data_IF_989261373637
#
_entry.id   IF_989261373637
#
_cell.length_a   1.000
_cell.length_b   1.000
_cell.length_c   1.000
_cell.angle_alpha   90.00
_cell.angle_beta   90.00
_cell.angle_gamma   90.00
#
_symmetry.space_group_name_H-M   'P 1'
#
loop_
_entity.id
_entity.type
_entity.pdbx_description
1 polymer ?
#
# COMPACT_ATOMS: atom_id res chain seq x y z
N UNK A 1 -7.05 32.88 -5.63
CA UNK A 1 -8.36 32.56 -6.35
C UNK A 1 -9.19 31.76 -5.73
N UNK A 2 -10.53 32.35 -5.66
CA UNK A 2 -12.00 31.77 -5.11
C UNK A 2 -12.50 31.00 -6.58
N UNK A 3 -12.28 29.81 -6.22
CA UNK A 3 -13.21 28.71 -6.86
C UNK A 3 -14.19 28.56 -6.61
N UNK A 4 -15.10 27.89 -7.40
CA UNK A 4 -16.67 27.86 -7.49
C UNK A 4 -17.03 26.34 -7.69
N UNK A 5 -18.48 26.53 -7.62
CA UNK A 5 -18.57 24.58 -7.86
C UNK A 5 -18.89 24.42 -8.83
N UNK A 6 -18.48 23.44 -9.44
CA UNK A 6 -18.43 22.94 -10.43
C UNK A 6 -17.22 23.59 -11.43
N UNK A 7 -16.02 24.24 -10.97
CA UNK A 7 -15.30 25.53 -11.55
C UNK A 7 -14.06 24.53 -12.41
N UNK A 8 -13.91 24.58 -13.77
CA UNK A 8 -12.83 23.66 -14.27
C UNK A 8 -11.13 24.86 -14.04
N UNK A 9 -9.95 24.46 -13.33
CA UNK A 9 -9.32 25.39 -13.33
C UNK A 9 -8.14 24.57 -14.23
N UNK A 10 -7.46 25.30 -14.99
CA UNK A 10 -6.93 24.98 -16.52
C UNK A 10 -5.33 25.54 -15.55
N UNK A 11 -4.28 24.59 -15.63
CA UNK A 11 -3.15 24.83 -15.36
C UNK A 11 -2.25 24.63 -16.99
N UNK A 12 -1.55 26.08 -17.22
CA UNK A 12 -1.22 25.56 -18.58
C UNK A 12 0.61 24.55 -18.68
N UNK A 13 0.93 24.48 -19.33
CA UNK A 13 2.56 24.24 -19.59
C UNK A 13 3.16 25.07 -18.70
N UNK A 14 4.25 24.10 -18.32
CA UNK A 14 5.54 24.80 -17.09
C UNK A 14 5.68 24.64 -15.90
N UNK A 15 6.43 24.85 -15.16
CA UNK A 15 6.73 24.85 -13.97
C UNK A 15 5.91 25.74 -12.84
N UNK A 16 5.95 26.01 -11.93
CA UNK A 16 5.05 26.52 -10.61
C UNK A 16 5.67 26.44 -9.56
N UNK A 17 6.24 27.41 -8.92
CA UNK A 17 6.86 27.29 -7.67
C UNK A 17 5.97 27.85 -6.26
N UNK A 18 5.57 27.27 -5.28
CA UNK A 18 4.81 27.37 -4.63
C UNK A 18 5.57 27.41 -2.77
N UNK A 19 5.45 28.34 -2.39
CA UNK A 19 6.10 28.43 -0.98
C UNK A 19 5.12 27.91 0.36
N UNK A 20 3.99 27.34 0.18
CA UNK A 20 2.98 27.12 1.05
C UNK A 20 1.66 26.40 0.14
N UNK A 21 1.10 25.47 0.99
CA UNK A 21 -0.33 24.08 0.29
C UNK A 21 -0.71 25.35 -0.46
N UNK A 22 -1.41 24.45 -1.30
CA UNK A 22 -2.95 24.77 -2.22
C UNK A 22 -3.93 24.36 -1.61
N UNK A 23 -5.07 25.09 -1.08
CA UNK A 23 -6.18 24.40 -0.42
C UNK A 23 -7.15 24.26 -1.40
N UNK A 24 -8.26 23.58 -1.58
CA UNK A 24 -9.40 23.30 -1.73
C UNK A 24 -10.42 23.17 -0.83
N UNK A 25 -11.38 23.96 0.07
CA UNK A 25 -12.03 23.59 1.49
C UNK A 25 -13.91 24.01 1.08
N UNK A 26 -14.94 23.11 0.87
CA UNK A 26 -16.23 24.11 1.15
C UNK A 26 -16.72 23.56 -0.31
N UNK A 27 -15.56 23.62 -1.70
CA UNK A 27 -16.15 24.37 -2.70
C UNK A 27 -16.06 22.55 -3.85
N UNK A 28 -17.48 22.40 -3.82
CA UNK A 28 -17.43 21.14 -4.59
C UNK A 28 -17.50 20.56 -5.98
N UNK A 29 -17.32 19.67 -6.92
CA UNK A 29 -17.13 19.81 -7.98
C UNK A 29 -16.59 20.26 -8.71
N UNK A 30 -15.46 21.19 -8.61
CA UNK A 30 -13.96 21.20 -9.13
C UNK A 30 -12.99 20.62 -9.50
N UNK A 31 -12.41 20.96 -10.78
CA UNK A 31 -11.80 20.19 -11.43
C UNK A 31 -10.50 20.98 -11.83
N UNK A 32 -9.40 20.38 -11.21
CA UNK A 32 -7.99 21.10 -11.67
C UNK A 32 -7.23 20.20 -12.39
N UNK A 33 -6.93 20.71 -13.75
CA UNK A 33 -6.72 20.35 -14.47
C UNK A 33 -4.88 20.76 -15.39
N UNK A 34 -4.14 19.84 -15.60
CA UNK A 34 -2.75 20.71 -16.51
C UNK A 34 -2.60 20.22 -17.94
N UNK A 35 -2.03 20.67 -18.15
CA UNK A 35 -1.29 20.33 -19.94
C UNK A 35 -0.73 19.18 -20.07
N UNK A 36 -0.63 17.93 -18.91
CA UNK A 36 -0.26 16.53 -19.21
C UNK A 36 0.70 16.72 -17.77
N UNK A 37 0.72 15.50 -17.37
CA UNK A 37 1.69 14.85 -16.29
C UNK A 37 3.22 15.40 -16.37
N UNK A 38 3.58 15.54 -17.62
CA UNK A 38 4.97 15.63 -18.01
C UNK A 38 5.01 17.20 -18.39
N UNK A 39 4.12 18.09 -18.62
CA UNK A 39 3.98 19.10 -18.95
C UNK A 39 3.44 20.75 -18.26
N UNK A 40 2.97 19.62 -16.96
CA UNK A 40 2.69 21.13 -16.13
C UNK A 40 3.18 20.39 -14.88
N UNK A 41 4.25 21.26 -14.43
CA UNK A 41 4.36 21.17 -12.66
C UNK A 41 4.29 22.34 -11.74
N UNK A 42 3.77 21.40 -10.55
CA UNK A 42 3.60 21.94 -9.30
C UNK A 42 4.81 21.77 -8.55
N UNK A 43 5.92 22.60 -8.01
CA UNK A 43 6.66 22.34 -7.18
C UNK A 43 7.02 23.09 -5.89
N UNK A 44 7.12 22.22 -5.17
CA UNK A 44 7.26 23.06 -3.50
C UNK A 44 8.51 23.12 -3.01
N UNK A 45 9.65 22.87 -3.92
CA UNK A 45 11.23 22.60 -3.57
C UNK A 45 11.29 24.65 -2.94
N UNK A 46 11.33 24.26 -2.06
CA UNK A 46 11.88 25.29 -0.71
C UNK A 46 10.34 26.23 -0.32
N UNK A 47 9.82 24.90 -0.09
CA UNK A 47 8.52 25.44 1.07
C UNK A 47 8.70 26.01 2.00
N UNK A 48 7.98 26.91 2.53
CA UNK A 48 8.06 27.67 3.63
C UNK A 48 7.42 27.28 4.89
N UNK A 49 5.80 27.05 4.46
CA UNK A 49 5.36 27.07 5.39
C UNK A 49 4.04 25.58 5.33
N UNK A 50 3.55 24.85 6.10
CA UNK A 50 2.70 23.40 5.87
C UNK A 50 3.80 22.77 5.50
N UNK A 51 3.43 21.50 5.40
CA UNK A 51 3.76 20.31 5.16
C UNK A 51 3.00 19.74 3.67
N UNK A 52 1.87 20.00 3.51
CA UNK A 52 1.22 19.48 2.12
C UNK A 52 1.00 20.59 0.93
N UNK A 53 1.51 19.92 -0.16
CA UNK A 53 1.34 20.61 -1.36
C UNK A 53 0.11 20.90 -1.56
N UNK A 54 -1.08 19.86 -2.47
CA UNK A 54 -2.08 20.12 -2.07
C UNK A 54 -3.47 19.21 -1.22
N UNK A 55 -3.59 20.21 -0.81
CA UNK A 55 -4.85 19.56 0.30
C UNK A 55 -6.50 19.85 0.01
N UNK A 56 -7.10 18.54 0.19
CA UNK A 56 -8.48 19.13 -0.72
C UNK A 56 -9.60 18.35 0.49
N UNK A 57 -10.52 18.96 1.19
CA UNK A 57 -11.69 18.85 1.68
C UNK A 57 -12.89 19.30 1.22
N UNK A 58 -13.00 18.32 -0.19
CA UNK A 58 -14.71 18.47 -0.85
C UNK A 58 -14.95 17.36 -1.86
N UNK A 59 -16.71 17.08 -1.86
CA UNK A 59 -16.96 16.17 -2.07
C UNK A 59 -16.67 16.75 -3.68
N UNK A 60 -16.75 15.20 -4.96
CA UNK A 60 -17.22 15.64 -6.29
C UNK A 60 -15.61 16.51 -6.96
N UNK A 61 -14.47 16.28 -6.32
CA UNK A 61 -13.52 16.52 -7.27
C UNK A 61 -12.34 15.91 -8.08
N UNK A 62 -11.82 16.20 -9.28
CA UNK A 62 -10.98 15.45 -9.96
C UNK A 62 -9.71 16.29 -10.40
N UNK A 63 -8.39 15.66 -10.27
CA UNK A 63 -7.30 16.18 -10.37
C UNK A 63 -6.78 15.52 -11.52
N UNK A 64 -6.51 16.12 -12.44
CA UNK A 64 -6.19 15.64 -13.43
C UNK A 64 -4.56 16.19 -14.72
N UNK A 65 -3.67 14.79 -14.96
CA UNK A 65 -3.03 15.80 -15.86
C UNK A 65 -2.07 17.02 -15.35
N UNK A 66 -1.63 16.53 -14.27
CA UNK A 66 -0.14 17.20 -13.86
C UNK A 66 0.71 16.66 -12.49
N UNK A 67 1.94 17.12 -12.82
CA UNK A 67 2.70 16.59 -11.30
C UNK A 67 2.82 17.59 -10.51
N UNK A 68 3.02 16.99 -9.35
CA UNK A 68 3.21 17.24 -7.65
C UNK A 68 4.50 17.26 -7.31
N UNK A 69 5.89 17.86 -6.99
CA UNK A 69 6.86 17.99 -6.19
C UNK A 69 7.75 18.51 -5.22
N UNK A 70 8.46 17.59 -4.94
CA UNK A 70 9.13 18.28 -3.28
C UNK A 70 8.70 18.73 -2.40
N UNK A 71 7.24 18.40 -2.17
CA UNK A 71 6.71 18.82 -0.38
C UNK A 71 7.09 18.20 0.39
N UNK A 72 7.20 19.15 2.00
CA UNK A 72 7.70 19.01 2.89
C UNK A 72 7.43 17.45 3.70
N UNK A 73 5.95 17.53 3.30
CA UNK A 73 5.17 16.56 4.02
C UNK A 73 4.26 15.78 2.63
N UNK A 74 3.18 15.61 2.62
CA UNK A 74 2.32 14.75 1.74
C UNK A 74 1.95 15.32 0.32
N UNK A 75 2.42 14.82 -0.74
CA UNK A 75 2.28 15.80 -1.87
C UNK A 75 0.64 16.32 -2.00
N UNK A 76 -0.54 15.09 -2.24
CA UNK A 76 -1.78 15.42 -2.32
C UNK A 76 -2.08 14.84 -1.27
N UNK A 77 -3.26 15.45 -0.35
CA UNK A 77 -4.05 14.80 0.57
C UNK A 77 -5.39 15.48 0.28
N UNK A 78 -6.72 14.35 0.47
CA UNK A 78 -7.97 14.67 0.19
C UNK A 78 -8.55 14.01 0.91
N UNK A 79 -8.89 14.67 2.00
CA UNK A 79 -9.51 14.31 3.34
C UNK A 79 -11.12 14.36 3.11
N UNK A 80 -11.99 13.51 3.78
CA UNK A 80 -13.45 13.95 4.46
C UNK A 80 -14.41 14.07 2.93
N UNK A 81 -14.29 12.57 1.60
CA UNK A 81 -14.67 13.59 0.50
C UNK A 81 -15.41 12.40 -0.12
N UNK A 82 -16.29 12.66 -1.10
CA UNK A 82 -17.28 11.84 -1.79
C UNK A 82 -16.72 12.28 -3.31
N UNK A 83 -16.84 10.84 -3.89
CA UNK A 83 -16.58 10.91 -5.88
C UNK A 83 -15.39 11.80 -5.84
N UNK A 84 -14.01 11.13 -5.30
CA UNK A 84 -13.18 11.79 -6.16
C UNK A 84 -11.99 11.03 -6.75
N UNK A 85 -11.73 11.71 -8.21
CA UNK A 85 -10.97 10.88 -9.53
C UNK A 85 -9.48 12.07 -9.12
N UNK A 86 -8.58 11.34 -9.29
CA UNK A 86 -7.23 11.38 -9.40
C UNK A 86 -6.65 10.69 -10.86
N UNK A 87 -6.36 11.28 -12.20
CA UNK A 87 -6.50 10.76 -13.16
C UNK A 87 -5.28 11.34 -13.96
N UNK A 88 -4.22 10.27 -14.30
CA UNK A 88 -2.90 10.99 -15.02
C UNK A 88 -1.97 12.02 -14.66
N UNK A 89 -1.82 11.55 -12.88
CA UNK A 89 -0.90 13.16 -11.61
C UNK A 89 0.62 12.05 -11.36
N UNK A 90 1.11 12.33 -11.49
CA UNK A 90 2.63 11.66 -11.00
C UNK A 90 2.66 13.47 -9.53
N UNK A 91 3.76 12.41 -8.32
CA UNK A 91 3.99 12.55 -7.66
C UNK A 91 5.77 12.40 -7.49
N UNK A 92 6.52 13.28 -6.88
CA UNK A 92 7.68 12.28 -6.34
C UNK A 92 8.26 13.42 -5.96
N UNK A 93 9.60 13.20 -5.03
CA UNK A 93 10.23 13.82 -4.64
C UNK A 93 11.59 13.46 -5.22
N UNK A 94 12.41 14.51 -5.87
CA UNK A 94 13.04 14.48 -6.62
C UNK A 94 14.48 14.67 -6.25
N UNK A 95 14.70 14.60 -5.31
CA UNK A 95 15.97 14.20 -4.64
C UNK A 95 16.06 12.36 -4.11
N UNK A 96 14.91 11.85 -4.83
CA UNK A 96 15.35 10.57 -4.58
C UNK A 96 14.78 10.25 -3.12
N UNK A 97 15.05 8.31 -2.65
CA UNK A 97 14.38 7.84 -1.47
C UNK A 97 15.30 8.85 -0.20
N UNK A 98 15.01 9.52 0.49
CA UNK A 98 15.26 10.10 1.67
C UNK A 98 13.93 10.04 2.84
N UNK A 99 14.52 9.36 3.74
CA UNK A 99 13.69 9.38 5.62
C UNK A 99 12.67 10.95 5.73
N UNK A 100 13.74 11.92 5.41
CA UNK A 100 12.94 13.06 4.86
C UNK A 100 11.90 13.78 3.82
N UNK A 101 11.54 13.03 3.55
CA UNK A 101 10.38 13.40 2.05
C UNK A 101 9.17 13.34 2.95
N UNK A 102 8.46 13.55 2.19
CA UNK A 102 6.78 13.40 2.44
C UNK A 102 6.12 11.69 2.84
N UNK A 103 5.28 11.46 3.44
CA UNK A 103 5.05 10.34 3.57
C UNK A 103 4.27 9.49 2.46
N UNK A 104 3.54 10.39 2.35
CA UNK A 104 2.53 9.77 1.28
C UNK A 104 2.18 10.92 -0.51
N UNK A 105 2.68 10.09 -1.46
CA UNK A 105 2.29 10.94 -2.77
C UNK A 105 0.50 11.15 -3.01
N UNK A 106 0.24 10.27 -3.10
CA UNK A 106 -1.37 10.08 -3.02
C UNK A 106 -2.22 9.55 -2.13
N UNK A 107 -2.98 10.60 -1.79
CA UNK A 107 -3.43 10.32 -0.40
C UNK A 107 -5.01 10.49 0.10
N UNK A 108 -5.90 10.19 -0.65
CA UNK A 108 -7.54 10.10 -0.46
C UNK A 108 -7.48 9.42 1.37
N UNK A 109 -7.86 9.88 2.10
CA UNK A 109 -8.59 9.59 3.55
C UNK A 109 -9.58 9.96 4.19
N UNK A 110 -10.75 8.64 4.84
CA UNK A 110 -12.09 9.03 5.04
C UNK A 110 -12.83 9.44 3.69
N UNK A 111 -12.52 8.70 2.96
CA UNK A 111 -13.51 9.07 1.29
C UNK A 111 -14.02 8.14 0.85
N UNK A 112 -15.42 8.35 0.20
CA UNK A 112 -16.12 7.84 -0.71
C UNK A 112 -15.98 7.75 -1.96
N UNK A 113 -15.89 6.43 -2.50
CA UNK A 113 -16.33 6.17 -3.74
C UNK A 113 -14.80 7.22 -4.68
N UNK A 114 -14.06 6.60 -4.46
CA UNK A 114 -12.33 6.76 -5.01
C UNK A 114 -12.06 6.49 -6.03
N UNK A 115 -11.35 7.21 -7.37
CA UNK A 115 -10.96 6.61 -8.44
C UNK A 115 -9.44 6.72 -8.70
N UNK A 116 -8.75 6.68 -8.76
CA UNK A 116 -6.76 6.54 -9.09
C UNK A 116 -6.72 5.64 -10.24
N UNK A 117 -6.36 6.30 -11.13
CA UNK A 117 -5.98 6.02 -12.52
C UNK A 117 -5.29 6.31 -13.67
N UNK A 118 -3.92 5.88 -13.97
CA UNK A 118 -2.77 6.41 -14.74
C UNK A 118 -2.08 7.05 -14.01
N UNK A 119 -1.60 6.96 -12.79
CA UNK A 119 -0.96 7.71 -11.84
C UNK A 119 0.37 7.40 -11.73
N UNK A 120 1.20 8.08 -11.33
CA UNK A 120 2.52 8.08 -10.51
C UNK A 120 2.96 8.10 -9.57
N UNK A 121 3.65 7.51 -9.07
CA UNK A 121 4.22 7.69 -7.92
C UNK A 121 5.66 7.16 -7.02
N UNK A 122 6.50 8.26 -6.80
CA UNK A 122 7.53 8.04 -6.35
C UNK A 122 8.54 8.93 -5.36
N UNK A 123 9.48 7.50 -4.78
CA UNK A 123 10.54 8.71 -3.67
C UNK A 123 9.38 9.04 -2.09
N UNK A 124 7.85 8.47 -2.03
CA UNK A 124 7.64 8.95 -1.12
C UNK A 124 8.53 7.73 0.70
N UNK A 125 8.51 8.81 1.57
CA UNK A 125 9.28 7.86 2.69
C UNK A 125 8.17 6.99 3.44
N UNK A 126 6.45 7.31 2.90
CA UNK A 126 5.85 6.22 3.27
C UNK A 126 5.10 5.38 2.39
N UNK A 127 4.16 5.54 1.68
CA UNK A 127 3.36 5.05 0.85
C UNK A 127 3.35 5.70 -1.19
N UNK A 128 3.75 5.52 -1.96
CA UNK A 128 4.16 6.51 -2.91
C UNK A 128 1.79 6.81 -3.08
N UNK A 129 1.51 5.60 -3.06
CA UNK A 129 -0.11 6.06 -3.66
C UNK A 129 -1.08 5.10 -2.44
N UNK A 130 -1.51 5.73 -1.55
CA UNK A 130 -2.03 5.44 -0.10
C UNK A 130 -3.61 6.07 -0.15
N UNK A 131 -4.19 4.98 0.17
CA UNK A 131 -5.79 4.86 0.39
C UNK A 131 -5.96 4.76 1.85
N UNK A 132 -6.54 5.54 2.63
CA UNK A 132 -6.75 5.10 4.15
C UNK A 132 -8.17 5.20 4.48
N UNK A 133 -8.82 4.56 5.18
CA UNK A 133 -10.38 4.44 6.23
C UNK A 133 -11.38 5.00 5.15
N UNK A 134 -11.36 4.35 4.04
CA UNK A 134 -12.15 4.60 2.76
C UNK A 134 -13.07 3.46 2.30
N UNK A 135 -14.30 4.04 1.37
CA UNK A 135 -14.87 2.67 0.46
C UNK A 135 -15.64 2.46 -0.49
N UNK A 136 -15.47 1.99 -1.36
CA UNK A 136 -15.69 2.05 -2.80
C UNK A 136 -14.46 2.54 -3.48
N UNK A 137 -13.43 1.91 -3.62
CA UNK A 137 -11.96 2.41 -3.93
C UNK A 137 -11.75 1.52 -5.16
N UNK A 138 -11.18 2.11 -6.41
CA UNK A 138 -10.90 1.89 -7.53
C UNK A 138 -8.73 2.24 -7.20
N UNK A 139 -7.71 1.43 -7.15
CA UNK A 139 -6.76 1.68 -7.74
C UNK A 139 -6.16 1.13 -9.44
N UNK A 140 -6.05 1.63 -10.32
CA UNK A 140 -6.11 0.96 -11.67
C UNK A 140 -5.06 1.81 -12.64
N UNK A 141 -4.32 0.82 -13.01
CA UNK A 141 -3.03 1.12 -14.21
C UNK A 141 -1.96 2.23 -13.72
N UNK A 142 -1.94 2.40 -12.46
CA UNK A 142 -0.70 3.33 -11.52
C UNK A 142 0.57 2.71 -12.12
N UNK A 143 1.45 3.27 -11.41
CA UNK A 143 2.97 2.98 -11.36
C UNK A 143 3.72 3.76 -10.01
N UNK A 144 3.74 2.94 -9.10
CA UNK A 144 4.35 2.80 -8.22
C UNK A 144 5.78 2.55 -7.62
N UNK A 145 6.88 3.66 -7.90
CA UNK A 145 8.32 3.25 -7.69
C UNK A 145 9.00 4.05 -6.95
N UNK A 146 10.20 3.05 -6.14
CA UNK A 146 11.48 3.68 -5.23
C UNK A 146 10.33 4.25 -3.99
N UNK A 147 9.45 3.88 -3.49
CA UNK A 147 8.86 4.55 -2.12
C UNK A 147 9.55 3.25 -0.77
N UNK A 148 8.93 3.42 0.19
CA UNK A 148 8.64 2.67 1.19
C UNK A 148 7.33 1.32 0.52
N UNK A 149 5.91 1.68 0.71
CA UNK A 149 5.24 1.04 0.05
C UNK A 149 4.85 1.37 -1.25
N UNK A 150 4.85 1.00 -2.14
CA UNK A 150 4.75 1.24 -3.93
C UNK A 150 2.96 1.58 -3.48
N UNK A 151 1.72 0.76 -3.31
CA UNK A 151 -0.14 0.53 -3.53
C UNK A 151 -0.37 0.79 -1.61
N UNK A 152 -0.40 1.36 -0.83
CA UNK A 152 -0.91 0.86 0.30
C UNK A 152 -2.26 1.04 0.53
N UNK A 153 -3.38 0.46 0.79
CA UNK A 153 -4.75 0.07 0.93
C UNK A 153 -5.06 0.19 2.71
N UNK A 154 -5.34 1.03 3.23
CA UNK A 154 -5.33 0.86 4.86
C UNK A 154 -6.65 1.22 5.35
N UNK A 155 -7.30 0.07 5.95
CA UNK A 155 -8.71 0.47 6.45
C UNK A 155 -9.94 0.64 5.94
N UNK A 156 -9.49 0.03 4.38
CA UNK A 156 -10.56 0.47 3.12
C UNK A 156 -11.86 -0.62 3.14
N UNK A 157 -12.87 -0.38 3.05
CA UNK A 157 -13.67 -1.18 2.43
C UNK A 157 -13.85 -1.70 0.95
N UNK A 158 -14.47 -2.63 0.47
CA UNK A 158 -14.69 -2.63 -1.56
C UNK A 158 -13.84 -2.01 -1.76
N UNK A 159 -12.41 -2.78 -1.92
CA UNK A 159 -11.39 -2.01 -2.84
C UNK A 159 -10.41 -2.99 -3.89
N UNK A 160 -10.61 -2.20 -5.07
CA UNK A 160 -10.15 -2.85 -5.85
C UNK A 160 -9.00 -2.29 -6.53
N UNK A 161 -7.22 -3.07 -6.53
CA UNK A 161 -6.38 -2.78 -6.86
C UNK A 161 -5.40 -3.99 -7.67
N UNK A 162 -5.63 -3.35 -9.72
CA UNK A 162 -5.34 -4.23 -10.56
C UNK A 162 -4.72 -3.23 -11.76
N UNK A 163 -3.67 -3.92 -12.52
CA UNK A 163 -3.78 -3.14 -13.74
C UNK A 163 -2.64 -2.70 -13.21
N UNK A 164 -1.96 -2.80 -11.98
CA UNK A 164 -0.83 -1.41 -11.67
C UNK A 164 0.85 -2.39 -11.75
N UNK A 165 2.04 -1.26 -12.13
CA UNK A 165 3.22 -1.70 -11.49
C UNK A 165 3.55 -1.35 -10.87
N UNK A 166 4.02 -2.03 -9.78
CA UNK A 166 5.09 -2.19 -8.22
C UNK A 166 5.77 -2.12 -8.57
N UNK A 167 6.88 -1.30 -8.36
CA UNK A 167 8.79 -1.98 -8.53
C UNK A 167 9.48 -1.17 -7.84
N UNK A 168 10.56 -1.51 -6.97
CA UNK A 168 11.84 -0.96 -6.69
C UNK A 168 11.64 -0.34 -5.83
N UNK A 169 10.31 -0.28 -4.39
CA UNK A 169 9.79 0.02 -3.38
C UNK A 169 10.57 -1.15 -2.38
N UNK A 170 10.43 -0.63 -1.37
CA UNK A 170 10.65 -1.63 0.09
C UNK A 170 9.66 -2.95 0.15
N UNK A 171 8.15 -2.46 -0.27
CA UNK A 171 7.17 -3.48 -0.26
C UNK A 171 6.51 -2.90 -1.36
N UNK A 172 5.71 -4.16 -2.13
CA UNK A 172 5.24 -3.40 -3.50
C UNK A 172 3.98 -3.24 -3.09
N UNK A 173 2.61 -4.22 -2.95
CA UNK A 173 1.57 -4.06 -2.54
C UNK A 173 0.83 -4.19 -1.15
N UNK A 174 0.58 -3.42 -0.01
CA UNK A 174 0.22 -3.87 1.37
C UNK A 174 -0.96 -3.37 1.77
N UNK A 175 -1.64 -4.21 1.85
CA UNK A 175 -3.51 -4.28 2.78
C UNK A 175 -3.36 -4.05 3.94
N UNK A 176 -3.42 -3.30 4.88
CA UNK A 176 -3.06 -3.24 6.15
C UNK A 176 -5.07 -2.81 6.88
N UNK A 177 -5.16 -3.23 8.07
CA UNK A 177 -5.97 -2.81 8.52
C UNK A 177 -4.98 -2.67 10.37
N UNK A 178 -5.56 -1.26 10.76
CA UNK A 178 -4.99 -1.11 11.71
C UNK A 178 -5.72 -0.52 12.76
N UNK A 179 -5.61 -0.24 14.53
CA UNK A 179 -6.18 -0.21 15.40
C UNK A 179 -5.89 1.63 15.33
N UNK A 180 -7.08 2.19 16.47
CA UNK A 180 -6.75 3.12 16.77
C UNK A 180 -7.36 4.32 15.73
N UNK A 181 -7.70 3.72 14.89
CA UNK A 181 -8.75 4.85 13.50
C UNK A 181 -9.64 5.15 13.63
N UNK A 182 -10.28 5.97 13.22
CA UNK A 182 -12.04 6.10 12.60
C UNK A 182 -12.15 5.54 12.85
N UNK A 183 -11.82 4.96 11.23
CA UNK A 183 -13.01 3.51 10.39
C UNK A 183 -11.83 2.84 10.56
N UNK A 184 -11.87 1.17 11.40
CA UNK A 184 -11.62 0.56 11.29
C UNK A 184 -11.99 -0.64 10.79
N UNK A 185 -11.25 -1.71 10.77
CA UNK A 185 -11.86 -2.86 10.37
C UNK A 185 -12.26 -3.08 8.62
N UNK A 186 -11.44 -2.61 7.74
CA UNK A 186 -12.14 -2.89 6.39
C UNK A 186 -11.55 -4.10 5.76
N UNK A 187 -12.56 -4.36 4.57
CA UNK A 187 -12.81 -5.51 4.20
C UNK A 187 -12.92 -5.91 2.69
N UNK A 188 -12.95 -6.94 1.86
CA UNK A 188 -13.02 -7.17 0.75
C UNK A 188 -12.36 -5.98 -0.45
N UNK A 189 -10.77 -6.68 -0.45
CA UNK A 189 -9.96 -5.63 -0.94
C UNK A 189 -9.61 -6.78 -1.94
N UNK A 190 -9.65 -6.56 -3.08
CA UNK A 190 -9.31 -7.58 -4.65
C UNK A 190 -7.76 -6.93 -4.97
N UNK A 191 -6.97 -7.63 -5.31
CA UNK A 191 -5.81 -7.23 -5.84
C UNK A 191 -5.39 -8.49 -6.73
N UNK A 192 -5.29 -7.30 -8.17
CA UNK A 192 -5.19 -8.55 -9.06
C UNK A 192 -4.78 -7.99 -10.76
N UNK A 193 -3.94 -8.89 -11.66
CA UNK A 193 -3.26 -8.21 -12.40
C UNK A 193 -2.02 -7.10 -12.62
N UNK A 194 -1.74 -7.13 -11.06
CA UNK A 194 -0.40 -6.23 -11.20
C UNK A 194 1.04 -6.86 -11.57
N UNK A 195 1.99 -5.73 -11.86
CA UNK A 195 3.51 -6.19 -12.41
C UNK A 195 3.80 -5.49 -11.26
N UNK A 196 4.40 -6.76 -9.66
CA UNK A 196 5.12 -6.79 -8.54
C UNK A 196 6.28 -7.06 -8.63
N UNK A 197 7.34 -6.24 -8.36
CA UNK A 197 8.86 -6.83 -9.05
C UNK A 197 9.81 -5.79 -8.46
N UNK A 198 11.04 -6.67 -8.20
CA UNK A 198 11.89 -6.21 -7.62
C UNK A 198 11.81 -5.14 -6.59
N UNK A 199 11.18 -4.97 -5.91
CA UNK A 199 10.70 -4.16 -4.51
C UNK A 199 11.79 -4.88 -3.35
N UNK A 200 13.03 -4.30 -3.87
CA UNK A 200 14.07 -4.60 -2.91
C UNK A 200 14.83 -3.46 -2.19
N UNK A 201 14.52 -2.36 -2.20
CA UNK A 201 14.96 -0.74 -2.02
C UNK A 201 15.12 -1.12 -0.69
N UNK A 202 16.13 -0.30 0.11
CA UNK A 202 15.86 -0.42 1.50
C UNK A 202 14.84 0.41 2.24
N UNK A 203 13.95 -0.18 3.35
CA UNK A 203 13.47 0.79 4.19
C UNK A 203 13.75 2.00 4.92
N UNK A 204 13.02 2.84 3.96
CA UNK A 204 13.72 4.20 4.77
C UNK A 204 12.44 6.09 5.42
N UNK A 205 11.76 4.26 5.96
CA UNK A 205 10.41 5.29 6.77
C UNK A 205 11.26 5.39 7.72
N UNK A 206 10.11 7.00 8.14
CA UNK A 206 10.36 7.23 9.19
C UNK A 206 10.43 6.51 10.88
N UNK A 207 11.33 6.81 11.66
CA UNK A 207 10.95 5.94 12.87
C UNK A 207 9.64 6.29 13.36
N UNK A 208 9.30 4.68 13.94
CA UNK A 208 7.72 4.52 14.35
C UNK A 208 6.77 4.58 13.29
N UNK A 209 7.04 4.53 12.23
CA UNK A 209 5.82 4.92 11.54
C UNK A 209 5.74 2.82 11.36
N UNK A 210 4.41 2.52 11.12
CA UNK A 210 4.12 0.93 10.69
C UNK A 210 5.16 0.63 9.73
N UNK A 211 4.80 0.95 8.42
CA UNK A 211 5.06 0.76 7.30
C UNK A 211 6.79 0.29 7.25
N UNK A 212 7.34 1.26 8.70
CA UNK A 212 9.40 0.65 9.62
C UNK A 212 9.31 -0.88 9.08
N UNK A 213 8.26 -1.54 9.61
CA UNK A 213 8.39 -3.25 9.79
C UNK A 213 8.73 -4.13 8.55
N UNK A 214 8.00 -3.56 7.22
CA UNK A 214 8.29 -4.04 6.20
C UNK A 214 9.71 -4.40 5.55
N UNK A 215 10.16 -5.85 5.98
CA UNK A 215 11.42 -5.90 5.36
C UNK A 215 11.62 -5.54 3.71
N UNK A 216 12.95 -5.30 3.30
CA UNK A 216 12.96 -4.77 2.06
C UNK A 216 12.79 -6.27 1.07
N UNK A 217 12.71 -6.16 -0.11
CA UNK A 217 12.54 -7.52 -0.91
C UNK A 217 10.86 -8.26 -0.62
N UNK A 218 9.54 -7.22 -0.36
CA UNK A 218 8.47 -7.71 -0.53
C UNK A 218 7.75 -7.46 -1.00
N UNK A 219 6.89 -8.73 -1.72
CA UNK A 219 6.00 -8.09 -2.77
C UNK A 219 4.58 -7.46 -2.45
N UNK A 220 4.03 -8.67 -1.81
CA UNK A 220 2.36 -8.34 -1.05
C UNK A 220 3.22 -8.49 0.20
N UNK A 221 2.15 -7.43 0.76
CA UNK A 221 1.70 -7.81 2.80
C UNK A 221 0.65 -7.61 3.15
N UNK A 222 -0.18 -8.62 3.85
CA UNK A 222 -1.48 -8.33 4.41
C UNK A 222 -1.17 -8.36 6.22
N UNK A 223 -1.74 -7.26 6.77
CA UNK A 223 -1.59 -7.19 7.93
C UNK A 223 -3.33 -7.14 8.69
N UNK A 224 -3.60 -7.73 9.67
CA UNK A 224 -4.77 -7.86 9.76
C UNK A 224 -6.38 -7.78 9.38
N UNK A 225 -5.52 -8.49 7.67
CA UNK A 225 -6.46 -8.11 6.63
C UNK A 225 -8.02 -9.10 6.37
N UNK A 226 -9.03 -8.88 5.80
CA UNK A 226 -9.94 -9.27 5.94
C UNK A 226 -10.51 -9.75 4.92
N UNK A 227 -10.81 -11.37 4.22
CA UNK A 227 -11.64 -10.81 2.85
C UNK A 227 -10.89 -10.59 1.80
N UNK A 228 -10.03 -11.02 1.32
CA UNK A 228 -8.85 -10.43 0.54
C UNK A 228 -8.82 -11.20 -0.13
N UNK A 229 -8.74 -11.19 -1.91
CA UNK A 229 -8.39 -11.88 -3.00
C UNK A 229 -7.35 -11.31 -3.53
N UNK A 230 -5.77 -12.38 -3.83
CA UNK A 230 -4.83 -11.44 -4.75
C UNK A 230 -5.17 -12.88 -5.74
N UNK A 231 -5.49 -12.30 -7.27
CA UNK A 231 -5.03 -13.44 -7.89
C UNK A 231 -4.68 -12.77 -9.51
N UNK A 232 -4.12 -13.96 -10.19
CA UNK A 232 -3.58 -13.29 -11.27
C UNK A 232 -2.13 -12.25 -11.52
N UNK A 233 -1.88 -12.23 -10.53
CA UNK A 233 -0.52 -11.40 -10.67
C UNK A 233 0.93 -11.61 -11.11
N UNK A 234 1.63 -10.97 -11.24
CA UNK A 234 2.88 -11.68 -11.49
C UNK A 234 3.77 -10.60 -10.38
N UNK A 235 4.27 -11.26 -9.37
CA UNK A 235 4.95 -11.43 -8.18
C UNK A 235 6.69 -11.95 -8.38
N UNK A 236 7.27 -10.73 -8.88
CA UNK A 236 8.66 -11.12 -9.52
C UNK A 236 9.89 -10.34 -8.51
N UNK A 237 10.88 -11.29 -8.53
CA UNK A 237 12.51 -11.00 -8.40
C UNK A 237 12.50 -10.22 -6.65
N UNK A 238 11.57 -10.59 -5.71
CA UNK A 238 11.72 -10.06 -4.04
C UNK A 238 12.63 -11.02 -3.54
N UNK A 239 13.80 -10.63 -2.87
CA UNK A 239 14.80 -10.87 -2.06
C UNK A 239 14.17 -11.85 -0.54
N UNK A 240 13.09 -11.30 -0.07
CA UNK A 240 12.92 -11.75 1.56
C UNK A 240 11.55 -12.57 1.14
N UNK A 241 10.20 -12.07 0.75
CA UNK A 241 8.76 -12.36 0.94
C UNK A 241 8.36 -11.96 -0.76
N UNK A 242 7.90 -12.90 -1.18
CA UNK A 242 6.68 -12.79 -2.25
C UNK A 242 5.52 -12.19 -1.73
N UNK A 243 4.58 -12.78 -1.01
CA UNK A 243 3.35 -12.47 0.00
C UNK A 243 3.47 -13.28 1.02
N UNK A 244 3.13 -11.72 1.83
CA UNK A 244 3.09 -12.32 3.54
C UNK A 244 1.35 -12.03 3.76
N UNK A 245 1.18 -13.06 4.76
CA UNK A 245 0.00 -13.12 5.63
C UNK A 245 0.12 -12.67 6.89
N UNK A 246 -0.07 -12.31 7.72
CA UNK A 246 0.08 -11.69 8.84
C UNK A 246 -1.50 -10.64 9.76
N UNK A 247 -1.12 -11.53 10.73
CA UNK A 247 -2.22 -10.71 11.85
C UNK A 247 -1.42 -9.55 12.51
N UNK A 248 -2.22 -8.54 13.28
CA UNK A 248 -1.42 -7.47 13.63
C UNK A 248 -0.25 -7.85 14.99
N UNK A 249 -0.86 -9.18 15.68
CA UNK A 249 0.10 -9.45 16.48
C UNK A 249 1.62 -10.32 16.21
N UNK A 250 1.60 -10.46 14.89
CA UNK A 250 3.30 -10.41 14.66
C UNK A 250 4.39 -8.99 14.97
N UNK A 251 3.49 -7.93 14.79
CA UNK A 251 3.92 -6.38 14.89
C UNK A 251 4.52 -6.57 16.81
N UNK A 252 4.06 -7.17 17.91
CA UNK A 252 3.94 -7.01 19.27
C UNK A 252 3.49 -5.76 19.83
N UNK A 253 3.20 -5.04 18.96
CA UNK A 253 2.38 -3.55 19.13
C UNK A 253 1.20 -3.63 20.49
N UNK A 254 1.01 -3.24 21.62
CA UNK A 254 -0.05 -2.98 22.07
C UNK A 254 -1.11 -2.54 21.25
N UNK A 255 -2.19 -2.52 21.56
CA UNK A 255 -3.56 -1.73 21.04
C UNK A 255 -4.78 -1.57 21.78
N UNK A 256 -5.32 -0.83 22.33
CA UNK A 256 -6.63 -0.68 22.69
C UNK A 256 -8.26 -0.59 22.80
N UNK A 257 -8.45 -0.48 21.26
CA UNK A 257 -9.16 -0.44 20.78
C UNK A 257 -10.36 -1.73 20.42
N UNK A 258 -11.34 -1.84 21.48
CA UNK A 258 -12.03 -3.32 22.14
C UNK A 258 -12.71 -3.94 20.64
N UNK A 259 -12.88 -2.70 19.58
CA UNK A 259 -13.74 -3.11 18.31
C UNK A 259 -12.77 -3.78 17.53
N UNK A 260 -11.54 -3.33 17.39
CA UNK A 260 -10.70 -4.10 16.15
C UNK A 260 -10.20 -5.56 16.28
N UNK A 261 -10.61 -5.87 15.06
CA UNK A 261 -10.31 -7.09 14.84
C UNK A 261 -8.50 -7.63 14.74
N UNK A 262 -7.61 -8.12 15.32
CA UNK A 262 -6.02 -8.19 14.89
C UNK A 262 -6.09 -9.07 13.81
N UNK A 263 -6.50 -10.16 13.86
CA UNK A 263 -6.57 -11.23 12.72
C UNK A 263 -6.66 -11.29 11.54
N UNK A 264 -5.79 -11.97 10.62
CA UNK A 264 -6.01 -12.00 9.05
C UNK A 264 -6.76 -13.57 8.80
N UNK A 265 -7.86 -12.81 8.01
CA UNK A 265 -8.54 -14.16 7.71
C UNK A 265 -9.54 -13.71 6.30
N UNK A 266 -10.46 -15.31 5.78
CA UNK A 266 -10.55 -14.87 4.68
C UNK A 266 -9.72 -14.88 3.40
N UNK A 267 -8.74 -15.02 3.22
CA UNK A 267 -7.66 -15.07 2.16
C UNK A 267 -7.47 -15.94 1.15
N UNK A 268 -7.77 -15.48 0.09
CA UNK A 268 -7.86 -16.59 -1.25
C UNK A 268 -6.39 -16.02 -1.96
N UNK A 269 -5.74 -16.95 -2.33
CA UNK A 269 -4.19 -16.71 -3.56
C UNK A 269 -4.56 -17.55 -4.49
N UNK A 270 -5.19 -16.88 -6.14
CA UNK A 270 -4.95 -17.80 -7.03
C UNK A 270 -4.54 -17.85 -8.37
N UNK A 271 -3.80 -18.19 -8.75
CA UNK A 271 -2.81 -18.23 -10.20
C UNK A 271 -1.99 -16.93 -10.21
N UNK A 272 -1.18 -16.86 -9.41
CA UNK A 272 -0.38 -15.71 -8.89
C UNK A 272 1.19 -16.48 -9.46
N UNK A 273 1.65 -15.78 -10.42
CA UNK A 273 3.28 -15.89 -10.73
C UNK A 273 4.17 -16.18 -9.24
N UNK A 274 4.89 -16.57 -8.75
CA UNK A 274 5.78 -15.93 -8.52
C UNK A 274 7.34 -16.48 -8.58
N UNK A 275 8.01 -15.44 -8.48
CA UNK A 275 9.62 -15.58 -9.00
C UNK A 275 10.44 -14.99 -8.34
N UNK A 276 11.69 -15.91 -7.38
CA UNK A 276 12.18 -15.81 -6.56
C UNK A 276 13.21 -14.39 -7.05
N UNK A 277 13.69 -13.87 -6.09
CA UNK A 277 15.48 -13.35 -6.17
C UNK A 277 16.63 -14.08 -5.82
N UNK A 278 17.77 -14.62 -6.58
CA UNK A 278 18.77 -15.39 -6.03
C UNK A 278 19.72 -14.14 -5.20
N UNK A 279 19.11 -13.77 -4.02
CA UNK A 279 19.80 -12.82 -3.10
C UNK A 279 19.22 -13.05 -1.91
N UNK A 280 19.66 -12.59 -0.67
CA UNK A 280 19.68 -12.78 0.45
C UNK A 280 18.91 -12.21 0.87
N UNK A 281 17.70 -12.52 1.96
CA UNK A 281 16.64 -11.59 2.86
C UNK A 281 17.59 -10.33 3.37
N UNK A 282 16.26 -9.41 3.56
CA UNK A 282 17.26 -8.26 4.22
C UNK A 282 17.40 -9.11 5.89
N UNK A 283 18.54 -8.22 6.18
CA UNK A 283 19.24 -8.68 7.42
C UNK A 283 18.86 -7.46 8.13
N UNK A 284 18.11 -6.15 8.06
CA UNK A 284 18.07 -5.04 8.96
C UNK A 284 16.81 -5.05 9.14
N UNK A 285 15.31 -5.60 9.05
CA UNK A 285 14.90 -5.37 9.48
C UNK A 285 14.08 -6.63 10.59
N UNK A 286 13.66 -6.78 11.98
CA UNK A 286 13.35 -7.90 12.74
C UNK A 286 12.74 -8.66 11.53
N UNK A 287 11.53 -8.74 10.96
CA UNK A 287 10.71 -9.12 10.15
C UNK A 287 11.99 -9.92 9.39
N UNK A 288 12.39 -9.57 8.40
CA UNK A 288 13.92 -10.06 7.38
C UNK A 288 14.80 -11.00 8.41
N UNK A 289 15.11 -10.67 9.07
CA UNK A 289 15.77 -11.43 10.35
C UNK A 289 15.01 -12.40 10.64
N UNK A 290 14.15 -12.68 10.88
CA UNK A 290 12.94 -13.39 11.15
C UNK A 290 13.23 -15.10 9.85
N UNK A 291 12.88 -14.37 8.73
CA UNK A 291 13.03 -14.85 7.40
C UNK A 291 14.28 -15.99 7.23
N UNK A 292 15.56 -15.07 7.98
CA UNK A 292 16.85 -15.55 7.70
C UNK A 292 16.90 -17.09 8.50
N UNK A 293 16.48 -16.32 10.16
CA UNK A 293 16.45 -17.50 11.31
C UNK A 293 15.73 -18.82 10.51
N UNK A 294 14.48 -18.59 9.99
CA UNK A 294 13.70 -19.72 10.45
C UNK A 294 13.88 -20.68 8.71
N UNK A 295 14.57 -20.17 7.99
CA UNK A 295 14.64 -20.55 6.57
C UNK A 295 16.04 -20.50 6.18
N UNK A 296 17.02 -20.42 7.35
CA UNK A 296 18.53 -20.56 6.72
C UNK A 296 18.74 -19.63 5.09
N UNK A 297 18.12 -18.28 5.58
CA UNK A 297 18.91 -17.68 4.38
C UNK A 297 18.01 -17.54 3.22
N UNK A 298 16.74 -18.02 3.26
CA UNK A 298 15.60 -18.85 2.16
C UNK A 298 14.77 -18.14 1.96
N UNK A 299 14.56 -17.03 0.84
CA UNK A 299 13.29 -16.43 0.77
C UNK A 299 11.71 -17.10 0.20
N UNK A 300 10.65 -16.83 0.64
CA UNK A 300 9.35 -17.43 0.45
C UNK A 300 8.86 -16.88 -0.18
N UNK A 301 7.90 -17.98 -1.02
CA UNK A 301 6.97 -16.96 -2.03
C UNK A 301 5.36 -16.54 -1.29
N UNK A 302 5.47 -17.98 0.02
CA UNK A 302 3.72 -17.35 0.60
C UNK A 302 4.24 -17.68 2.12
N UNK A 303 4.34 -16.42 2.57
CA UNK A 303 4.59 -16.38 4.68
C UNK A 303 3.33 -15.71 4.62
N UNK A 304 2.82 -17.25 6.04
CA UNK A 304 1.49 -17.20 6.89
C UNK A 304 2.44 -17.00 8.14
N UNK A 305 1.72 -15.84 8.81
CA UNK A 305 2.00 -16.12 10.46
C UNK A 305 2.20 -16.75 11.30
N UNK A 306 0.34 -17.42 10.79
CA UNK A 306 0.14 -18.75 11.69
C UNK A 306 -0.52 -18.06 13.18
N UNK A 307 -0.80 -16.93 13.28
CA UNK A 307 -1.70 -16.27 14.72
C UNK A 307 -2.58 -16.81 13.99
N UNK A 308 -3.81 -17.37 15.03
CA UNK A 308 -5.04 -17.96 15.23
C UNK A 308 -6.16 -16.91 16.20
N UNK A 309 -7.19 -17.19 15.94
CA UNK A 309 -8.66 -16.81 16.44
C UNK A 309 -8.61 -17.40 17.54
N UNK A 310 -8.56 -17.90 18.76
CA UNK A 310 -8.62 -18.25 19.64
C UNK A 310 -10.24 -18.78 19.95
N UNK A 311 -11.43 -18.06 19.22
CA UNK A 311 -12.41 -18.48 19.02
C UNK A 311 -12.87 -19.39 17.99
N UNK A 312 -11.87 -19.61 17.11
CA UNK A 312 -12.59 -20.67 15.90
C UNK A 312 -11.60 -21.83 16.13
N UNK A 313 -11.95 -22.50 15.26
CA UNK A 313 -11.25 -23.86 15.61
C UNK A 313 -11.42 -24.62 14.30
N UNK A 314 -10.58 -25.92 13.80
CA UNK A 314 -11.13 -26.44 12.78
C UNK A 314 -9.29 -26.48 12.05
N UNK A 315 -9.32 -27.81 11.15
CA UNK A 315 -7.91 -27.57 10.67
C UNK A 315 -7.20 -25.72 10.07
N UNK A 316 -8.21 -25.09 9.34
CA UNK A 316 -7.85 -23.95 8.86
C UNK A 316 -8.93 -22.72 9.14
N UNK A 317 -8.82 -22.44 10.48
CA UNK A 317 -9.82 -21.72 10.74
C UNK A 317 -10.27 -20.27 10.63
N UNK A 318 -9.04 -19.91 9.98
CA UNK A 318 -8.89 -18.43 9.19
C UNK A 318 -9.51 -18.29 7.63
N UNK A 319 -9.79 -19.60 7.74
CA UNK A 319 -10.42 -19.60 6.42
C UNK A 319 -9.44 -19.35 5.01
N UNK A 320 -7.87 -19.50 4.33
CA UNK A 320 -7.12 -19.29 3.83
C UNK A 320 -7.69 -20.21 2.63
N UNK A 321 -7.09 -19.90 1.42
CA UNK A 321 -7.53 -20.73 0.14
C UNK A 321 -6.66 -20.67 -0.87
N UNK A 322 -5.68 -21.45 -0.49
CA UNK A 322 -4.71 -21.45 -1.86
C UNK A 322 -4.70 -21.86 -2.94
N UNK A 323 -4.88 -21.55 -4.05
CA UNK A 323 -4.75 -22.33 -5.31
C UNK A 323 -3.41 -21.88 -6.47
N UNK A 324 -2.26 -22.53 -6.00
CA UNK A 324 -1.56 -22.12 -6.95
C UNK A 324 -0.62 -23.25 -7.65
N UNK A 325 -0.61 -23.18 -9.06
CA UNK A 325 -0.21 -24.16 -9.88
C UNK A 325 1.69 -24.00 -9.87
N UNK A 326 2.60 -23.66 -9.48
CA UNK A 326 3.58 -23.68 -9.13
C UNK A 326 4.46 -24.76 -8.88
N UNK A 327 4.98 -25.52 -8.82
CA UNK A 327 5.85 -26.89 -8.36
C UNK A 327 6.96 -26.28 -7.66
N UNK A 328 7.56 -25.12 -7.39
CA UNK A 328 8.88 -25.05 -6.57
C UNK A 328 8.39 -23.82 -5.79
N UNK A 329 7.09 -23.47 -5.59
CA UNK A 329 6.36 -22.53 -4.58
C UNK A 329 6.86 -23.48 -3.09
N UNK A 330 7.47 -21.90 -2.41
CA UNK A 330 7.54 -22.12 -1.29
C UNK A 330 6.91 -21.47 -0.59
N UNK A 331 5.83 -22.15 0.78
CA UNK A 331 4.97 -21.81 1.17
C UNK A 331 5.20 -22.25 2.80
N UNK A 332 5.22 -21.43 3.98
CA UNK A 332 5.07 -21.75 5.02
C UNK A 332 4.33 -20.55 5.79
N UNK A 333 3.81 -22.03 6.64
CA UNK A 333 2.82 -21.53 8.21
C UNK A 333 4.49 -21.05 9.38
N UNK A 334 4.32 -19.66 9.79
CA UNK A 334 5.63 -20.02 11.19
C UNK A 334 5.00 -20.34 12.55
N UNK A 335 3.43 -20.65 12.72
CA UNK A 335 3.34 -20.68 14.13
C UNK A 335 4.00 -19.04 15.17
N UNK A 336 3.71 -18.23 14.60
CA UNK A 336 3.73 -17.18 15.33
C UNK A 336 3.64 -16.67 16.67
N UNK A 337 2.41 -17.58 17.14
CA UNK A 337 1.94 -17.38 18.27
C UNK A 337 1.98 -17.92 19.34
N UNK A 338 3.46 -19.08 18.78
CA UNK A 338 3.47 -19.57 19.78
C UNK A 338 5.10 -20.21 19.75
N UNK A 339 5.80 -19.02 19.04
CA UNK A 339 7.57 -18.67 19.50
C UNK A 339 7.99 -19.60 18.25
N UNK A 340 7.20 -19.58 17.09
CA UNK A 340 7.70 -20.70 16.05
C UNK A 340 7.66 -22.23 16.13
N UNK A 341 7.53 -22.62 17.53
CA UNK A 341 7.34 -24.18 18.04
C UNK A 341 7.18 -24.89 17.10
N UNK A 342 5.88 -24.87 15.97
CA UNK A 342 5.91 -25.56 14.86
C UNK A 342 5.62 -25.25 13.44
N UNK A 343 6.70 -24.56 12.62
CA UNK A 343 6.64 -24.20 11.21
C UNK A 343 6.74 -25.69 10.32
N UNK A 344 5.92 -25.30 9.66
CA UNK A 344 5.04 -25.94 8.87
C UNK A 344 4.67 -25.59 7.36
N UNK A 345 5.59 -25.88 6.88
CA UNK A 345 6.22 -25.53 5.43
C UNK A 345 4.90 -26.51 4.20
N UNK A 346 4.42 -27.21 4.49
CA UNK A 346 3.07 -28.19 3.42
C UNK A 346 1.47 -27.47 3.85
N UNK A 347 1.65 -27.18 2.58
CA UNK A 347 0.36 -26.16 2.12
C UNK A 347 -0.91 -26.86 2.15
N UNK A 348 -0.71 -28.08 2.15
CA UNK A 348 -2.03 -28.97 2.12
C UNK A 348 -3.57 -28.70 2.61
N UNK A 349 -2.95 -28.36 4.37
CA UNK A 349 -4.63 -27.43 4.65
C UNK A 349 -5.17 -26.38 4.68
N UNK A 350 -4.45 -25.73 3.44
CA UNK A 350 -4.82 -24.42 2.96
C UNK A 350 -5.12 -24.55 1.39
N UNK A 351 -5.25 -25.81 1.28
CA UNK A 351 -5.49 -25.89 -0.50
C UNK A 351 -6.92 -25.55 -0.78
N UNK A 352 -6.99 -24.41 -1.59
CA UNK A 352 -9.00 -23.95 -1.40
C UNK A 352 -9.50 -25.85 -2.53
N UNK A 353 -10.49 -25.86 -1.70
CA UNK A 353 -11.74 -27.52 -1.72
C UNK A 353 -12.10 -26.86 -3.19
N UNK A 354 -12.32 -28.23 -3.91
CA UNK A 354 -13.13 -28.15 -5.13
C UNK A 354 -14.53 -28.03 -5.19
#
# INVERSE_FOLDING_TARGET
MDAKPGDVIEIPAGTFYFDRPLSLEGIHGVTIRGAGKLNTVISFLGQKVGAEGIRIIADSVTLSDFTVQDTKGDAIKIQDATSVTLRNIRTTWTGGPKESNGGYGIYPVACKNVLIEGCEASYASDAGIYVGQSTEVIVRNCHAHGNVAGIEIENCKHSAVFNNIAEGNTGGILVFDLPELPAGNGFDCRVYNNVIRNNNLANFAPKGNIVGIVPAGTGIILLAAKSVTIYDNQILGHKTIGTAIASYGITQKKYKDINYNPYTYNISLRNNIYKRSKSFPDWRSDFGKMVIMLFWGKSQDILYDGILNPEWSGKNPMFLCIEQNQPDLRFANIDAGNDFNKVVTDMSVHLCKK
#
